data_IF_584692800157
#
_entry.id   IF_584692800157
#
_cell.length_a   1.000
_cell.length_b   1.000
_cell.length_c   1.000
_cell.angle_alpha   90.00
_cell.angle_beta   90.00
_cell.angle_gamma   90.00
#
_symmetry.space_group_name_H-M   'P 1'
#
loop_
_entity.id
_entity.type
_entity.pdbx_description
1 polymer ?
#
# COMPACT_ATOMS: atom_id res chain seq x y z
N UNK A 1 -3.24 14.30 2.35
CA UNK A 1 -4.01 14.38 3.72
C UNK A 1 -3.03 13.98 4.73
N UNK A 2 -3.27 14.13 5.75
CA UNK A 2 -2.52 13.92 6.67
C UNK A 2 -2.62 12.48 7.60
N UNK A 3 -1.90 11.75 7.73
CA UNK A 3 -1.52 10.36 8.37
C UNK A 3 -3.00 10.28 9.34
N UNK A 4 -2.92 11.32 10.46
CA UNK A 4 -4.06 11.80 11.22
C UNK A 4 -5.68 11.20 10.57
N UNK A 5 -5.62 12.30 9.57
CA UNK A 5 -7.39 11.96 9.19
C UNK A 5 -7.46 10.45 8.28
N UNK A 6 -6.37 10.16 7.81
CA UNK A 6 -6.77 8.57 7.58
C UNK A 6 -6.98 7.40 8.88
N UNK A 7 -6.24 7.78 9.84
CA UNK A 7 -6.19 6.72 11.37
C UNK A 7 -7.51 7.14 11.58
N UNK A 8 -8.03 8.49 12.04
CA UNK A 8 -9.46 8.61 12.19
C UNK A 8 -10.31 8.15 11.81
N UNK A 9 -10.51 8.14 10.47
CA UNK A 9 -11.42 7.64 9.58
C UNK A 9 -11.33 6.09 9.40
N UNK A 10 -9.78 5.32 9.71
CA UNK A 10 -9.77 3.55 10.21
C UNK A 10 -10.63 3.31 11.45
N UNK A 11 -10.30 4.18 12.37
CA UNK A 11 -11.05 4.29 13.55
C UNK A 11 -12.31 4.16 14.01
N UNK A 12 -12.78 5.19 13.65
CA UNK A 12 -13.99 5.99 13.11
C UNK A 12 -15.00 4.71 12.45
N UNK A 13 -14.59 4.23 11.33
CA UNK A 13 -15.51 3.83 10.40
C UNK A 13 -15.35 2.73 9.62
N UNK A 14 -14.09 2.04 9.81
CA UNK A 14 -13.69 1.15 9.15
C UNK A 14 -13.36 -0.23 10.11
N UNK A 15 -12.89 0.37 11.29
CA UNK A 15 -13.08 -1.14 12.01
C UNK A 15 -14.52 -1.20 12.69
N UNK A 16 -15.52 -0.27 13.04
CA UNK A 16 -16.85 -0.59 13.23
C UNK A 16 -17.12 -1.97 11.77
N UNK A 17 -16.82 -1.55 10.58
CA UNK A 17 -17.49 -2.52 9.42
C UNK A 17 -16.41 -3.74 9.28
N UNK A 18 -15.21 -3.90 10.01
CA UNK A 18 -14.44 -5.21 10.06
C UNK A 18 -15.28 -6.10 11.19
N UNK A 19 -15.51 -5.44 12.44
CA UNK A 19 -15.92 -5.84 13.52
C UNK A 19 -17.39 -6.53 13.50
N UNK A 20 -17.95 -5.64 13.03
CA UNK A 20 -19.75 -6.29 12.50
C UNK A 20 -19.57 -7.41 11.81
N UNK A 21 -18.98 -7.61 10.98
CA UNK A 21 -18.38 -8.49 9.89
C UNK A 21 -17.63 -9.78 10.91
N UNK A 22 -17.16 -9.64 11.23
CA UNK A 22 -16.77 -10.51 12.45
C UNK A 22 -17.61 -11.02 13.33
N UNK A 23 -18.47 -10.06 13.86
CA UNK A 23 -19.73 -11.21 14.71
C UNK A 23 -20.34 -11.70 13.92
N UNK A 24 -20.27 -11.23 12.55
CA UNK A 24 -21.97 -11.96 11.93
C UNK A 24 -21.31 -13.04 11.25
N UNK A 25 -19.83 -13.14 10.84
CA UNK A 25 -19.63 -14.66 10.12
C UNK A 25 -18.57 -15.38 11.06
N UNK A 26 -17.92 -14.75 12.03
CA UNK A 26 -17.06 -15.77 13.21
C UNK A 26 -18.25 -15.75 14.14
N UNK A 27 -19.24 -15.09 14.46
CA UNK A 27 -19.41 -15.15 15.85
C UNK A 27 -18.98 -14.30 16.88
N UNK A 28 -17.80 -13.82 16.70
CA UNK A 28 -17.01 -12.71 17.61
C UNK A 28 -16.20 -11.70 17.55
N UNK A 29 -15.85 -10.68 17.71
CA UNK A 29 -15.03 -10.18 17.81
C UNK A 29 -13.56 -10.18 17.99
N UNK A 30 -12.75 -10.30 16.88
CA UNK A 30 -11.22 -10.14 16.88
C UNK A 30 -9.95 -9.11 16.55
N UNK A 31 -9.94 -8.56 18.22
CA UNK A 31 -9.75 -7.26 18.01
C UNK A 31 -8.43 -7.09 17.24
N UNK A 32 -7.27 -8.10 17.05
CA UNK A 32 -6.17 -8.37 16.40
C UNK A 32 -6.47 -8.53 15.15
N UNK A 33 -7.52 -9.27 14.61
CA UNK A 33 -7.49 -9.34 13.25
C UNK A 33 -7.89 -7.42 12.57
N UNK A 34 -8.79 -7.37 13.45
CA UNK A 34 -9.16 -5.42 12.78
C UNK A 34 -7.78 -5.10 12.88
N UNK A 35 -7.13 -5.37 13.62
CA UNK A 35 -5.73 -4.38 14.37
C UNK A 35 -4.73 -4.47 12.65
N UNK A 36 -4.90 -5.17 12.36
CA UNK A 36 -4.06 -5.70 11.71
C UNK A 36 -4.23 -5.78 10.23
N UNK A 37 -5.76 -5.84 9.70
CA UNK A 37 -6.41 -5.12 8.52
C UNK A 37 -6.18 -3.80 8.61
N UNK A 38 -6.62 -2.85 9.71
CA UNK A 38 -6.47 -1.49 9.62
C UNK A 38 -4.96 -1.10 9.52
N UNK A 39 -4.08 -1.83 10.52
CA UNK A 39 -2.59 -1.43 10.13
C UNK A 39 -2.28 -1.52 8.29
N UNK A 40 -2.68 -2.87 8.22
CA UNK A 40 -2.51 -3.01 6.73
C UNK A 40 -2.91 -1.95 5.79
N UNK A 41 -4.27 -1.08 6.14
CA UNK A 41 -4.71 -0.14 5.69
C UNK A 41 -4.26 1.00 5.46
N UNK A 42 -3.61 1.17 6.71
CA UNK A 42 -3.18 2.49 7.15
C UNK A 42 -1.32 2.72 6.44
N UNK A 43 -1.11 1.45 6.05
CA UNK A 43 0.30 1.02 5.52
C UNK A 43 0.17 0.94 3.84
N UNK A 44 -0.95 0.51 3.71
CA UNK A 44 -1.83 0.13 2.15
C UNK A 44 -2.11 1.58 1.51
N UNK A 45 -1.54 2.71 2.23
CA UNK A 45 -1.88 4.00 0.87
C UNK A 45 -0.78 3.74 -0.10
N UNK A 46 0.38 2.63 0.18
CA UNK A 46 1.00 2.56 -0.69
C UNK A 46 0.42 1.55 -2.08
N UNK A 47 -1.14 1.26 -2.11
CA UNK A 47 -1.68 1.05 -3.34
C UNK A 47 -1.38 -0.81 -3.84
N UNK A 48 -1.12 -1.49 -3.27
CA UNK A 48 -0.47 -2.68 -3.59
C UNK A 48 0.70 -2.74 -4.24
N UNK A 49 1.39 -1.49 -4.19
CA UNK A 49 2.61 -1.43 -5.15
C UNK A 49 3.72 -2.44 -4.32
N UNK A 50 3.71 -3.16 -4.98
CA UNK A 50 4.76 -3.99 -4.66
C UNK A 50 6.47 -3.79 -4.55
N UNK A 51 7.19 -3.64 -3.87
CA UNK A 51 8.22 -3.12 -4.03
C UNK A 51 8.90 -4.59 -4.15
N UNK A 52 10.01 -4.12 -4.96
CA UNK A 52 10.94 -5.40 -5.80
C UNK A 52 12.45 -4.94 -4.95
N UNK A 53 12.37 -6.31 -3.87
CA UNK A 53 13.64 -6.08 -2.92
C UNK A 53 14.55 -6.89 -3.89
N UNK A 54 14.99 -7.23 -4.99
CA UNK A 54 16.04 -8.26 -5.49
C UNK A 54 16.58 -7.36 -6.10
N UNK A 55 16.33 -5.96 -6.33
CA UNK A 55 16.78 -5.14 -7.44
C UNK A 55 17.66 -4.12 -5.72
N UNK A 56 18.57 -3.75 -7.04
CA UNK A 56 19.28 -2.38 -5.86
C UNK A 56 18.45 -0.85 -5.38
N UNK A 57 19.05 -0.31 -4.09
CA UNK A 57 18.14 0.61 -4.14
C UNK A 57 17.48 1.49 -5.24
N UNK A 58 18.35 2.08 -5.63
CA UNK A 58 18.29 3.24 -6.83
C UNK A 58 17.20 2.76 -7.91
N UNK A 59 17.50 1.22 -8.44
CA UNK A 59 16.24 0.57 -9.17
C UNK A 59 14.99 0.41 -9.19
N UNK A 60 14.91 -0.27 -7.86
CA UNK A 60 13.68 -0.46 -6.63
C UNK A 60 12.80 0.57 -6.79
N UNK A 61 13.54 1.38 -6.26
CA UNK A 61 12.85 3.34 -5.99
C UNK A 61 12.47 3.81 -7.67
N UNK A 62 13.27 3.45 -8.79
CA UNK A 62 12.39 4.15 -9.83
C UNK A 62 11.59 3.18 -10.11
N UNK A 63 11.71 1.82 -10.04
CA UNK A 63 10.19 1.37 -10.62
C UNK A 63 9.10 1.05 -9.83
N UNK A 64 9.32 1.52 -8.02
CA UNK A 64 8.50 2.48 -6.97
C UNK A 64 7.57 3.21 -7.81
N UNK A 65 8.70 4.52 -7.86
CA UNK A 65 7.87 5.58 -8.63
C UNK A 65 6.91 5.27 -9.74
N UNK A 66 7.73 4.66 -10.70
CA UNK A 66 6.48 4.42 -11.75
C UNK A 66 5.41 3.80 -11.85
N UNK A 67 5.25 2.67 -10.89
CA UNK A 67 3.82 1.96 -10.43
C UNK A 67 3.35 2.86 -9.92
N UNK A 68 3.92 3.70 -8.83
CA UNK A 68 3.10 4.69 -8.02
C UNK A 68 2.70 5.93 -8.96
N UNK A 69 3.13 6.43 -9.77
CA UNK A 69 2.20 7.44 -10.59
C UNK A 69 1.63 6.82 -11.66
N UNK A 70 1.80 5.72 -12.71
CA UNK A 70 0.96 4.57 -12.86
C UNK A 70 -0.55 4.75 -12.52
N UNK A 71 -0.59 4.22 -11.37
CA UNK A 71 -1.40 3.65 -10.59
C UNK A 71 -2.51 5.17 -10.04
N UNK A 72 -1.73 6.09 -9.80
CA UNK A 72 -2.21 7.34 -9.72
C UNK A 72 -3.23 8.17 -11.04
N UNK A 73 -2.05 7.87 -12.46
CA UNK A 73 -3.26 7.98 -13.70
C UNK A 73 -4.27 7.18 -13.81
N UNK A 74 -3.99 5.64 -12.84
CA UNK A 74 -5.46 4.99 -13.54
C UNK A 74 -6.59 5.37 -12.81
N UNK A 75 -6.24 5.77 -11.13
CA UNK A 75 -7.34 6.08 -10.14
C UNK A 75 -7.58 7.66 -11.09
N UNK A 76 -6.92 8.31 -11.44
CA UNK A 76 -7.63 9.49 -11.97
C UNK A 76 -8.10 9.56 -13.23
N UNK A 77 -8.18 8.71 -14.08
CA UNK A 77 -8.65 8.11 -15.29
C UNK A 77 -7.54 8.77 -16.18
N UNK A 78 -6.52 8.54 -16.27
CA UNK A 78 -5.25 9.44 -16.96
C UNK A 78 -5.24 11.19 -16.75
N UNK A 79 -5.89 11.37 -15.72
CA UNK A 79 -5.94 13.26 -15.74
C UNK A 79 -4.46 13.18 -15.37
N UNK A 80 -3.93 13.69 -16.09
CA UNK A 80 -2.03 14.01 -16.16
C UNK A 80 -2.10 15.26 -14.90
N UNK A 81 -3.24 17.03 -15.48
CA UNK A 81 -3.14 17.74 -14.85
C UNK A 81 -2.88 17.44 -12.93
N UNK A 82 -4.22 16.53 -12.72
CA UNK A 82 -4.72 16.20 -11.32
C UNK A 82 -3.78 15.52 -10.74
N UNK A 83 -2.92 14.31 -11.53
CA UNK A 83 -1.55 13.55 -11.10
C UNK A 83 -0.53 14.69 -10.42
N UNK A 84 -0.19 15.46 -11.61
CA UNK A 84 0.86 16.95 -11.27
C UNK A 84 0.69 17.70 -10.26
N UNK A 85 -0.61 17.82 -10.03
CA UNK A 85 -0.83 18.77 -8.71
C UNK A 85 -0.86 17.69 -7.20
N UNK A 86 -1.01 16.71 -7.16
CA UNK A 86 -1.19 16.11 -6.11
C UNK A 86 0.31 15.88 -5.75
N UNK A 87 0.97 15.06 -7.12
CA UNK A 87 2.65 14.48 -6.87
C UNK A 87 3.55 15.39 -6.51
N UNK A 88 3.30 16.84 -6.84
CA UNK A 88 3.92 17.60 -7.18
C UNK A 88 5.14 17.71 -8.15
N UNK A 89 5.32 16.57 -8.99
CA UNK A 89 5.74 16.49 -10.23
C UNK A 89 5.27 16.88 -11.47
N UNK A 90 6.25 17.48 -12.31
CA UNK A 90 5.94 18.34 -13.56
C UNK A 90 5.35 17.44 -14.45
N UNK A 91 4.41 17.97 -15.13
CA UNK A 91 2.87 16.98 -16.10
C UNK A 91 4.47 16.49 -17.50
N UNK A 92 5.46 16.72 -17.71
CA UNK A 92 6.48 16.36 -18.57
C UNK A 92 6.74 15.17 -18.26
N UNK A 93 7.07 14.93 -16.68
CA UNK A 93 8.16 14.22 -16.40
C UNK A 93 6.88 13.10 -15.83
N UNK A 94 5.82 13.14 -15.25
CA UNK A 94 5.02 12.69 -15.33
C UNK A 94 4.71 11.97 -16.90
N UNK A 95 4.73 12.54 -18.30
CA UNK A 95 4.40 11.97 -19.40
C UNK A 95 5.67 11.07 -19.71
N UNK A 96 7.07 11.57 -19.36
CA UNK A 96 8.09 10.50 -19.57
C UNK A 96 8.37 9.64 -18.54
N UNK A 97 7.56 9.45 -17.50
CA UNK A 97 7.37 8.13 -16.56
C UNK A 97 7.03 6.96 -16.89
N UNK A 98 5.36 7.34 -18.07
CA UNK A 98 4.44 6.36 -18.13
C UNK A 98 4.52 5.92 -19.89
N UNK A 99 5.23 7.32 -19.91
CA UNK A 99 4.91 7.02 -21.95
C UNK A 99 6.13 6.13 -22.56
N UNK A 100 6.36 4.83 -21.83
CA UNK A 100 7.00 3.65 -22.76
C UNK A 100 6.06 3.04 -23.29
N UNK A 101 4.79 4.00 -23.72
CA UNK A 101 4.24 3.00 -24.44
C UNK A 101 2.48 2.59 -24.06
N UNK A 102 1.90 3.43 -23.00
CA UNK A 102 0.84 2.79 -22.88
C UNK A 102 -0.49 3.67 -21.87
N UNK A 103 -0.01 4.65 -22.58
CA UNK A 103 -0.84 6.14 -21.76
C UNK A 103 -2.61 6.42 -22.72
N UNK A 104 -2.48 5.97 -24.06
CA UNK A 104 -3.39 5.50 -24.82
C UNK A 104 -4.30 4.44 -24.41
N UNK A 105 -3.72 3.24 -24.06
CA UNK A 105 -4.34 2.11 -23.73
C UNK A 105 -5.05 2.06 -21.87
N UNK A 106 -4.55 3.00 -21.49
CA UNK A 106 -5.23 3.08 -19.67
C UNK A 106 -6.56 3.61 -20.05
N UNK A 107 -6.99 4.62 -21.05
CA UNK A 107 -8.58 5.05 -21.03
C UNK A 107 -9.39 4.01 -21.40
N UNK A 108 -8.75 3.27 -22.23
CA UNK A 108 -9.87 1.47 -23.18
C UNK A 108 -9.84 0.58 -21.98
N UNK A 109 -8.73 0.48 -21.35
CA UNK A 109 -8.75 -1.12 -20.47
C UNK A 109 -8.91 -0.90 -18.71
N UNK A 110 -9.44 0.52 -18.80
CA UNK A 110 -9.52 0.37 -17.24
C UNK A 110 -11.07 -0.01 -16.68
N UNK A 111 -10.42 -0.71 -15.97
CA UNK A 111 -11.50 -1.08 -14.27
C UNK A 111 -11.64 -0.23 -13.79
N UNK A 112 -13.28 0.73 -13.69
CA UNK A 112 -13.41 1.86 -12.80
C UNK A 112 -12.55 1.64 -11.85
N UNK A 113 -11.79 2.70 -11.13
CA UNK A 113 -11.20 3.01 -9.99
C UNK A 113 -11.78 2.60 -8.43
N UNK A 114 -12.52 2.69 -8.60
CA UNK A 114 -13.45 1.69 -7.64
C UNK A 114 -13.13 0.30 -7.25
N UNK A 115 -13.29 -0.42 -8.77
CA UNK A 115 -13.61 -1.86 -8.50
C UNK A 115 -11.76 -2.10 -8.49
N UNK A 116 -10.85 -1.60 -8.66
CA UNK A 116 -9.42 -1.81 -8.42
C UNK A 116 -9.13 -1.64 -6.90
N UNK A 117 -9.83 -0.76 -5.98
CA UNK A 117 -9.62 -0.23 -5.36
C UNK A 117 -10.32 -1.10 -3.82
N UNK A 118 -11.48 -1.96 -4.52
CA UNK A 118 -12.27 -2.98 -3.93
C UNK A 118 -11.30 -4.41 -3.91
N UNK A 119 -10.64 -4.94 -4.68
CA UNK A 119 -10.13 -6.13 -5.67
C UNK A 119 -8.50 -5.71 -4.29
N UNK A 120 -7.79 -4.67 -4.25
CA UNK A 120 -7.15 -4.22 -3.61
C UNK A 120 -7.32 -4.65 -1.41
N UNK A 121 -8.70 -3.76 -1.28
CA UNK A 121 -8.66 -4.22 0.35
C UNK A 121 -9.30 -5.34 0.30
N UNK A 122 -9.78 -6.37 -0.55
CA UNK A 122 -9.82 -8.03 -0.51
C UNK A 122 -8.74 -8.68 -0.43
N UNK A 123 -7.78 -8.34 -1.09
CA UNK A 123 -6.52 -9.03 -1.01
C UNK A 123 -5.74 -8.61 0.52
N UNK A 124 -6.00 -7.73 1.31
CA UNK A 124 -5.09 -7.48 2.19
C UNK A 124 -6.15 -7.96 3.56
N UNK A 125 -7.64 -8.22 3.35
CA UNK A 125 -8.44 -9.01 4.00
C UNK A 125 -8.36 -10.17 3.98
N UNK A 126 -7.96 -11.06 2.33
CA UNK A 126 -7.82 -12.23 2.76
C UNK A 126 -6.22 -12.99 3.23
N UNK A 127 -5.00 -12.17 2.77
CA UNK A 127 -3.48 -12.35 3.76
C UNK A 127 -4.00 -12.28 5.16
N UNK A 128 -4.54 -10.98 5.74
CA UNK A 128 -4.93 -11.21 7.10
C UNK A 128 -5.51 -12.46 7.68
N UNK A 129 -6.67 -13.02 7.08
CA UNK A 129 -7.41 -13.94 7.39
C UNK A 129 -6.74 -15.40 7.08
N UNK A 130 -5.88 -15.24 6.63
CA UNK A 130 -4.83 -16.70 6.33
C UNK A 130 -4.08 -16.67 7.28
N UNK A 131 -3.55 -15.74 7.78
CA UNK A 131 -2.83 -15.88 8.86
C UNK A 131 -3.11 -16.00 10.42
N UNK A 132 -4.51 -16.80 10.10
CA UNK A 132 -5.57 -16.52 11.49
C UNK A 132 -6.53 -17.93 11.12
N UNK A 133 -5.91 -18.75 10.11
CA UNK A 133 -6.88 -19.82 9.77
C UNK A 133 -6.78 -21.26 10.48
N UNK A 134 -5.34 -21.17 11.23
CA UNK A 134 -5.08 -22.18 12.16
C UNK A 134 -6.02 -22.01 13.50
N UNK A 135 -6.44 -20.85 13.64
CA UNK A 135 -7.12 -20.24 14.95
C UNK A 135 -8.30 -20.11 14.80
N UNK A 136 -8.93 -20.21 13.86
CA UNK A 136 -10.45 -19.86 13.47
C UNK A 136 -11.17 -21.86 12.87
N UNK A 137 -11.98 -21.97 13.61
CA UNK A 137 -13.46 -22.91 12.71
C UNK A 137 -12.83 -23.09 11.19
N UNK A 138 -12.47 -23.77 10.55
CA UNK A 138 -12.85 -23.57 8.98
C UNK A 138 -13.49 -23.00 8.52
N UNK A 139 -15.43 -23.83 8.96
CA UNK A 139 -16.58 -23.13 8.36
C UNK A 139 -16.88 -22.35 8.43
N UNK A 140 -16.12 -21.63 9.73
CA UNK A 140 -16.29 -20.08 9.76
C UNK A 140 -15.25 -18.97 9.11
N UNK A 141 -14.62 -19.61 8.93
CA UNK A 141 -13.39 -18.98 7.91
C UNK A 141 -13.68 -18.82 6.56
N UNK A 142 -14.57 -19.93 6.08
CA UNK A 142 -14.79 -19.84 4.85
C UNK A 142 -16.10 -18.83 4.38
N UNK A 143 -16.81 -18.72 4.99
CA UNK A 143 -18.13 -17.89 5.07
C UNK A 143 -17.39 -15.98 5.17
N UNK A 144 -16.43 -16.29 6.23
CA UNK A 144 -15.26 -14.86 5.71
C UNK A 144 -14.93 -14.55 4.87
N UNK A 145 -14.39 -15.54 4.11
CA UNK A 145 -13.68 -15.30 3.11
C UNK A 145 -14.94 -15.07 1.87
N UNK A 146 -16.06 -15.75 1.98
CA UNK A 146 -16.91 -15.87 0.72
C UNK A 146 -17.39 -14.15 1.22
N UNK A 147 -17.58 -12.94 2.40
CA UNK A 147 -18.19 -12.03 2.53
C UNK A 147 -17.10 -11.12 2.25
N UNK A 148 -15.78 -11.05 1.90
CA UNK A 148 -14.78 -10.46 1.97
C UNK A 148 -15.03 -9.80 0.56
N UNK A 149 -15.40 -9.53 -0.58
CA UNK A 149 -16.26 -8.32 -1.38
C UNK A 149 -17.11 -7.71 -1.05
N UNK A 150 -18.06 -8.44 0.07
CA UNK A 150 -18.94 -7.14 0.36
C UNK A 150 -18.42 -6.35 1.48
N UNK A 151 -17.50 -6.73 2.31
CA UNK A 151 -16.56 -5.75 3.42
C UNK A 151 -15.97 -5.22 2.77
N UNK A 152 -15.00 -5.48 1.41
CA UNK A 152 -14.41 -4.23 0.73
C UNK A 152 -15.02 -3.47 0.09
N UNK A 153 -16.04 -3.83 0.09
CA UNK A 153 -16.89 -2.39 -0.89
C UNK A 153 -17.27 -1.54 0.06
N UNK A 154 -17.67 -1.64 1.40
CA UNK A 154 -18.34 -0.94 2.26
C UNK A 154 -16.92 -0.12 2.90
N UNK A 155 -15.98 -0.94 2.76
CA UNK A 155 -15.11 0.06 3.05
C UNK A 155 -14.09 1.12 2.53
N UNK A 156 -14.02 0.55 0.99
CA UNK A 156 -14.00 1.35 -0.04
C UNK A 156 -14.92 2.65 0.11
N UNK A 157 -16.46 2.20 0.08
CA UNK A 157 -16.81 3.24 -0.08
C UNK A 157 -16.90 4.95 1.28
N UNK A 158 -16.14 4.33 2.42
CA UNK A 158 -15.63 4.74 3.53
C UNK A 158 -14.78 5.40 3.44
N UNK A 159 -13.81 4.91 2.45
CA UNK A 159 -12.36 5.06 2.13
C UNK A 159 -12.31 6.70 1.69
N UNK A 160 -11.51 7.36 2.42
CA UNK A 160 -11.40 9.12 1.56
C UNK A 160 -10.36 8.72 0.19
N UNK A 161 -10.95 9.74 -0.66
CA UNK A 161 -9.84 9.67 -1.56
C UNK A 161 -8.04 9.98 -1.63
N UNK A 162 -7.75 8.96 -1.35
CA UNK A 162 -6.34 9.30 -1.10
C UNK A 162 -5.53 10.43 -1.88
N UNK A 163 -5.10 11.55 -1.21
CA UNK A 163 -3.94 12.44 -2.11
C UNK A 163 -2.61 12.05 -1.61
N UNK A 164 -2.04 11.07 -2.04
CA UNK A 164 -0.79 11.21 -1.36
C UNK A 164 -0.01 11.39 -2.49
N UNK A 165 1.18 12.48 -1.77
CA UNK A 165 2.26 13.29 -3.00
C UNK A 165 3.50 11.78 -2.82
N UNK A 166 3.98 11.88 -4.25
CA UNK A 166 5.05 11.20 -4.22
C UNK A 166 6.61 11.33 -3.34
N UNK A 167 6.19 12.67 -2.82
CA UNK A 167 7.38 12.19 -1.56
C UNK A 167 7.05 11.62 -0.21
N UNK A 168 5.78 11.73 0.46
CA UNK A 168 5.09 10.64 0.99
C UNK A 168 5.42 9.00 0.79
N UNK A 169 5.02 8.66 -0.26
CA UNK A 169 5.03 7.40 -0.85
C UNK A 169 6.71 7.14 -1.03
N UNK A 170 7.17 7.77 -1.50
CA UNK A 170 9.19 7.57 -1.73
C UNK A 170 9.75 7.36 -0.52
N UNK A 171 9.17 7.91 0.64
CA UNK A 171 9.39 7.85 2.55
C UNK A 171 9.05 6.70 2.94
N UNK A 172 7.32 6.41 2.59
CA UNK A 172 7.40 5.19 2.98
C UNK A 172 8.10 3.90 2.27
N UNK A 173 8.40 3.53 1.17
CA UNK A 173 9.05 3.22 0.32
C UNK A 173 10.47 3.29 0.73
N UNK A 174 10.84 3.77 0.84
CA UNK A 174 12.52 3.75 1.88
C UNK A 174 12.72 3.29 2.81
N UNK A 175 11.71 3.42 3.86
CA UNK A 175 11.02 2.58 5.27
C UNK A 175 11.18 1.24 4.76
N UNK A 176 10.30 1.02 3.99
CA UNK A 176 9.72 -0.48 3.97
C UNK A 176 10.97 -1.34 3.54
N UNK A 177 12.29 -0.60 2.50
CA UNK A 177 12.92 -1.01 1.19
C UNK A 177 14.36 -1.69 2.23
N UNK A 178 14.72 -0.75 3.29
CA UNK A 178 15.54 -0.63 4.45
C UNK A 178 15.49 -1.79 5.30
N UNK A 179 14.36 -1.60 5.93
CA UNK A 179 14.03 -2.45 7.09
C UNK A 179 14.13 -3.58 6.48
N UNK A 180 13.81 -4.50 5.72
CA UNK A 180 13.69 -5.48 5.12
C UNK A 180 15.24 -6.11 4.77
N UNK A 181 15.94 -4.75 4.36
CA UNK A 181 17.35 -4.85 3.49
C UNK A 181 18.28 -5.57 5.12
N UNK A 182 18.15 -4.24 5.93
CA UNK A 182 18.44 -4.47 7.28
C UNK A 182 18.29 -5.88 7.45
N UNK A 183 16.88 -6.11 8.44
CA UNK A 183 16.69 -7.86 8.79
C UNK A 183 17.04 -8.63 7.74
N UNK A 184 17.62 -9.01 6.43
CA UNK A 184 18.13 -9.85 5.43
C UNK A 184 19.52 -9.65 5.71
N UNK A 185 19.82 -8.76 6.27
CA UNK A 185 21.56 -8.68 6.34
C UNK A 185 22.37 -8.57 7.93
N UNK A 186 21.23 -9.00 8.98
CA UNK A 186 21.31 -9.23 10.46
C UNK A 186 21.62 -7.94 11.05
N UNK A 187 21.07 -6.55 10.26
CA UNK A 187 21.02 -5.41 10.58
C UNK A 187 22.81 -4.94 10.67
N UNK A 188 23.72 -5.38 10.10
CA UNK A 188 25.01 -5.11 9.60
C UNK A 188 24.54 -4.31 8.25
N UNK A 189 25.12 -2.88 8.82
CA UNK A 189 24.95 -1.97 8.41
C UNK A 189 25.86 -1.63 6.43
N UNK A 190 27.46 -2.25 6.81
CA UNK A 190 27.94 -1.98 5.20
C UNK A 190 27.60 -3.06 4.83
N UNK A 191 27.74 -4.48 5.23
CA UNK A 191 27.18 -5.62 4.39
C UNK A 191 25.57 -4.76 3.47
N UNK A 192 24.61 -4.56 4.10
CA UNK A 192 23.79 -3.73 3.63
C UNK A 192 23.75 -2.50 2.57
N UNK A 193 24.74 -1.65 2.80
CA UNK A 193 25.04 -0.96 1.87
C UNK A 193 25.64 -1.43 0.87
N UNK A 194 26.71 -2.54 0.60
CA UNK A 194 27.01 -3.15 -0.46
C UNK A 194 26.41 -3.69 -1.59
N UNK A 195 25.35 -4.27 -0.73
CA UNK A 195 24.32 -5.26 -1.00
C UNK A 195 23.23 -4.27 -2.15
N UNK A 196 22.79 -3.59 -1.43
CA UNK A 196 21.60 -2.64 -2.32
C UNK A 196 22.69 -1.07 -3.25
N UNK A 197 23.99 -1.18 -3.24
CA UNK A 197 24.37 -0.09 -3.70
C UNK A 197 24.48 1.10 -3.35
N UNK A 198 24.54 1.65 -1.76
CA UNK A 198 24.20 2.43 -1.64
C UNK A 198 26.01 3.18 -1.18
N UNK A 199 26.30 4.46 -0.74
CA UNK A 199 27.24 4.63 -0.05
C UNK A 199 26.82 4.59 1.20
N UNK A 200 27.36 3.97 2.44
CA UNK A 200 26.99 3.83 3.77
C UNK A 200 27.11 4.71 4.23
N UNK A 201 27.44 6.26 4.06
CA UNK A 201 27.62 7.49 4.96
C UNK A 201 25.61 7.71 4.14
N UNK A 202 25.45 7.56 3.26
CA UNK A 202 24.28 7.37 2.63
C UNK A 202 23.24 6.79 3.57
N UNK A 203 23.45 5.18 3.48
CA UNK A 203 22.83 4.39 4.23
C UNK A 203 22.43 4.55 5.63
N UNK A 204 23.79 5.30 5.88
CA UNK A 204 23.45 5.30 7.69
C UNK A 204 22.50 6.78 8.17
N UNK A 205 22.34 7.45 7.35
CA UNK A 205 21.61 9.15 7.16
C UNK A 205 20.32 8.73 6.80
N UNK A 206 20.13 8.07 6.25
CA UNK A 206 18.65 7.12 6.48
C UNK A 206 17.85 6.67 6.94
N UNK A 207 19.14 5.93 7.39
CA UNK A 207 18.36 4.74 8.80
C UNK A 207 18.05 5.84 10.30
N UNK A 208 19.17 7.05 10.25
CA UNK A 208 18.80 7.74 11.19
C UNK A 208 17.55 8.96 11.31
N UNK A 209 17.26 8.83 9.89
CA UNK A 209 16.02 10.05 9.42
C UNK A 209 15.10 8.78 9.57
N UNK A 210 15.20 7.73 9.55
CA UNK A 210 13.86 7.03 9.46
C UNK A 210 13.94 6.33 10.63
N UNK A 211 14.11 6.13 11.93
CA UNK A 211 14.53 5.91 13.27
C UNK A 211 14.33 4.28 12.90
N UNK A 212 14.91 3.75 12.25
CA UNK A 212 15.16 1.87 11.77
C UNK A 212 15.98 1.73 12.90
N UNK A 213 17.18 2.61 13.40
CA UNK A 213 17.66 1.68 14.85
C UNK A 213 18.19 2.78 15.49
#
# INVERSE_FOLDING_TARGET
MSKEMLEEVLESKIEPVIDDAMKKYLGVRMAEITGDISDKLLHSPLLGLKIDFYLSFKESKKKFKQRFLRKLLQMKHGNISEVARLTGVDRRSIHRLVDKGRTRKIRKDLLKPYYLKQKEVEGIIGEVLHNYEDIVRVGKMEKMYEATPRISKNIVDELPDMEMSLKEAEEEFEKEYLKEKLKENDHDIVRTAAKIKLRYETLLRKIKKLELQ
#
